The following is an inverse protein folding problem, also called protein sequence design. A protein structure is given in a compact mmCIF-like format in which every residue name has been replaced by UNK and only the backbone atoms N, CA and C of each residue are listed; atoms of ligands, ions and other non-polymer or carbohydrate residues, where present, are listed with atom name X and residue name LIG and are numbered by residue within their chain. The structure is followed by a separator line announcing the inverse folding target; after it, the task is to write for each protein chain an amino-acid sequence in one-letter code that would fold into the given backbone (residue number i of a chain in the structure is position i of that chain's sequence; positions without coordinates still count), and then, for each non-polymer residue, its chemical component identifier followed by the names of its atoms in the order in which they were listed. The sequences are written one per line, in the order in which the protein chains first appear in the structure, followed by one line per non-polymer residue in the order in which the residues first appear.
data_IF_735976754788
#
_entry.id   IF_735976754788
#
_cell.length_a   1.000
_cell.length_b   1.000
_cell.length_c   1.000
_cell.angle_alpha   90.00
_cell.angle_beta   90.00
_cell.angle_gamma   90.00
#
_symmetry.space_group_name_H-M   'P 1'
#
loop_
_entity.id
_entity.type
_entity.pdbx_description
1 polymer ?
#
# COMPACT_ATOMS: atom_id res chain seq x y z
N UNK A 1 2.37 -13.48 13.64
CA UNK A 1 3.20 -14.45 12.94
C UNK A 1 4.99 -13.57 12.87
N UNK A 2 5.23 -14.85 13.61
CA UNK A 2 6.80 -14.15 13.88
C UNK A 2 7.79 -14.11 12.77
N UNK A 3 9.02 -12.81 12.77
CA UNK A 3 10.11 -12.62 11.80
C UNK A 3 11.00 -14.23 12.19
N UNK A 4 11.38 -14.21 11.13
CA UNK A 4 12.77 -14.85 11.02
C UNK A 4 13.63 -14.65 12.17
N UNK A 5 14.26 -15.49 13.34
CA UNK A 5 15.14 -14.96 13.91
C UNK A 5 16.15 -15.30 13.54
N UNK A 6 17.59 -14.17 14.11
CA UNK A 6 18.78 -14.13 13.98
C UNK A 6 19.57 -15.86 13.44
N UNK A 7 19.08 -16.73 14.21
CA UNK A 7 19.33 -18.14 14.41
C UNK A 7 19.21 -19.24 13.56
N UNK A 8 17.41 -19.01 13.36
CA UNK A 8 16.93 -19.37 12.11
C UNK A 8 17.69 -18.68 10.96
N UNK A 9 17.51 -17.69 10.56
CA UNK A 9 18.19 -16.97 9.29
C UNK A 9 19.72 -17.95 9.12
N UNK A 10 20.48 -17.55 10.59
CA UNK A 10 21.90 -19.01 10.44
C UNK A 10 22.25 -20.24 10.04
N UNK A 11 21.18 -20.80 10.55
CA UNK A 11 20.61 -22.27 9.88
C UNK A 11 20.27 -22.41 8.59
N UNK A 12 19.48 -21.57 8.03
CA UNK A 12 19.17 -21.29 6.59
C UNK A 12 20.34 -20.66 5.52
N UNK A 13 21.42 -20.15 5.89
CA UNK A 13 22.26 -19.71 5.31
C UNK A 13 23.59 -21.10 5.01
N UNK A 14 23.61 -21.52 6.23
CA UNK A 14 24.05 -22.66 6.36
C UNK A 14 23.63 -23.88 5.66
N UNK A 15 22.18 -24.26 5.37
CA UNK A 15 21.69 -25.19 4.96
C UNK A 15 22.05 -24.99 3.36
N UNK A 16 21.95 -23.47 2.53
CA UNK A 16 21.88 -22.96 1.72
C UNK A 16 23.62 -23.07 0.90
N UNK A 17 24.55 -22.88 1.82
CA UNK A 17 25.95 -23.30 1.92
C UNK A 17 26.25 -24.71 1.72
N UNK A 18 25.51 -25.43 2.28
CA UNK A 18 25.65 -26.90 2.25
C UNK A 18 25.00 -27.60 1.20
N UNK A 19 23.74 -27.41 0.45
CA UNK A 19 22.73 -27.81 -0.24
C UNK A 19 22.21 -26.79 -1.23
N UNK A 20 22.91 -25.80 -1.45
CA UNK A 20 22.47 -24.74 -2.50
C UNK A 20 21.12 -24.10 -2.24
N UNK A 21 20.36 -24.43 -4.00
CA UNK A 21 19.20 -24.24 -3.76
C UNK A 21 18.09 -25.16 -3.46
N UNK A 22 18.42 -26.03 -3.20
CA UNK A 22 17.48 -27.49 -2.64
C UNK A 22 16.64 -27.17 -1.56
N UNK A 23 15.46 -26.62 -1.47
CA UNK A 23 14.65 -25.88 -0.18
C UNK A 23 14.20 -27.14 0.34
N UNK A 24 13.88 -27.98 -0.46
CA UNK A 24 13.76 -29.25 0.58
C UNK A 24 14.77 -29.65 1.62
N UNK A 25 15.82 -29.73 1.34
CA UNK A 25 16.96 -30.71 1.55
C UNK A 25 17.43 -28.73 2.63
N UNK A 26 17.41 -27.70 2.41
CA UNK A 26 17.66 -26.94 3.51
C UNK A 26 16.66 -26.64 4.34
N UNK A 27 15.18 -27.01 4.14
CA UNK A 27 14.44 -26.98 4.93
C UNK A 27 14.44 -27.97 6.13
N UNK A 28 14.71 -29.20 5.62
CA UNK A 28 14.87 -30.19 6.55
C UNK A 28 16.18 -30.11 7.79
N UNK A 29 17.04 -28.98 7.16
CA UNK A 29 17.90 -28.61 8.14
C UNK A 29 17.58 -27.24 8.85
N UNK A 30 16.86 -26.55 8.30
CA UNK A 30 16.22 -25.39 9.21
C UNK A 30 15.60 -25.77 10.49
N UNK A 31 14.34 -26.80 10.08
CA UNK A 31 14.13 -28.02 10.94
C UNK A 31 12.63 -26.68 11.57
N UNK A 32 12.33 -25.55 11.61
CA UNK A 32 11.52 -24.94 12.64
C UNK A 32 10.48 -24.21 11.62
N UNK A 33 10.81 -24.55 10.25
CA UNK A 33 9.91 -23.64 9.26
C UNK A 33 9.43 -24.60 7.89
N UNK A 34 8.30 -24.21 7.10
CA UNK A 34 7.85 -25.03 6.16
C UNK A 34 8.54 -24.53 4.63
N UNK A 35 8.70 -25.62 3.94
CA UNK A 35 9.44 -25.63 2.98
C UNK A 35 9.22 -24.48 1.97
N UNK A 36 7.88 -23.94 2.11
CA UNK A 36 7.30 -23.29 0.97
C UNK A 36 8.04 -21.54 1.92
N UNK A 37 7.61 -21.92 3.36
CA UNK A 37 8.60 -20.45 4.29
C UNK A 37 9.92 -20.41 3.69
N UNK A 38 10.67 -21.70 4.03
CA UNK A 38 12.02 -21.32 3.14
C UNK A 38 12.57 -21.42 2.39
N UNK A 39 11.92 -22.03 1.43
CA UNK A 39 12.12 -21.35 -0.29
C UNK A 39 11.76 -19.70 -0.27
N UNK A 40 10.78 -19.31 0.14
CA UNK A 40 10.44 -17.79 -0.24
C UNK A 40 11.62 -16.75 0.43
N UNK A 41 11.97 -17.33 1.83
CA UNK A 41 12.91 -16.54 2.93
C UNK A 41 14.40 -16.37 1.81
N UNK A 42 14.63 -17.86 1.57
CA UNK A 42 16.14 -17.81 1.16
C UNK A 42 16.07 -17.56 0.01
N UNK A 43 15.34 -17.59 -1.01
CA UNK A 43 14.90 -16.64 -2.45
C UNK A 43 15.19 -15.17 -1.71
N UNK A 44 14.59 -14.93 -1.23
CA UNK A 44 14.66 -12.92 -0.62
C UNK A 44 16.81 -12.71 -0.04
N UNK A 45 16.60 -13.19 0.12
CA UNK A 45 18.18 -13.43 0.81
C UNK A 45 18.99 -13.48 -0.65
N UNK A 46 19.32 -14.75 -1.06
CA UNK A 46 20.29 -14.45 -2.53
C UNK A 46 19.77 -13.62 -3.28
N UNK A 47 18.55 -12.77 -3.48
CA UNK A 47 18.84 -12.29 -4.36
C UNK A 47 18.79 -10.63 -4.39
N UNK A 48 19.29 -10.23 -3.39
CA UNK A 48 20.01 -9.24 -2.68
C UNK A 48 19.12 -8.02 -1.83
N UNK A 49 18.42 -8.99 -0.83
CA UNK A 49 18.17 -8.65 0.37
C UNK A 49 16.86 -7.63 0.72
N UNK A 50 15.77 -7.71 -0.47
CA UNK A 50 14.68 -6.99 -0.34
C UNK A 50 13.85 -8.38 0.33
N UNK A 51 13.32 -8.23 1.96
CA UNK A 51 12.44 -9.06 2.38
C UNK A 51 11.04 -8.76 1.99
N UNK A 52 10.03 -9.59 1.68
CA UNK A 52 9.03 -8.97 1.15
C UNK A 52 8.57 -8.38 1.93
N UNK A 53 8.36 -6.98 1.88
CA UNK A 53 7.23 -5.83 2.44
C UNK A 53 6.10 -6.60 2.75
N UNK A 54 4.97 -7.46 3.02
CA UNK A 54 3.50 -7.49 3.11
C UNK A 54 3.19 -6.74 2.27
N UNK A 55 2.79 -6.59 1.04
CA UNK A 55 1.52 -6.22 0.58
C UNK A 55 0.60 -7.24 0.66
N UNK A 56 -0.46 -6.74 1.64
CA UNK A 56 -1.69 -7.60 2.12
C UNK A 56 -2.08 -8.23 0.96
N UNK A 57 -1.64 -9.48 0.90
CA UNK A 57 -2.48 -10.12 -0.11
C UNK A 57 -3.78 -10.74 0.02
N UNK A 58 -4.45 -9.41 -0.49
CA UNK A 58 -5.63 -9.19 -0.64
C UNK A 58 -6.13 -10.58 -1.28
N UNK A 59 -6.89 -11.14 -0.99
CA UNK A 59 -7.46 -13.21 -1.31
C UNK A 59 -8.23 -13.01 -2.47
N UNK A 60 -7.66 -13.17 -3.39
CA UNK A 60 -8.21 -13.37 -4.54
C UNK A 60 -9.41 -14.20 -4.63
N UNK A 61 -10.32 -13.17 -4.10
CA UNK A 61 -11.58 -13.86 -4.47
C UNK A 61 -11.67 -13.43 -6.19
N UNK A 62 -12.06 -14.37 -6.89
CA UNK A 62 -12.57 -14.38 -8.39
C UNK A 62 -13.37 -13.00 -8.91
N UNK A 63 -12.85 -11.88 -8.61
CA UNK A 63 -13.16 -10.53 -8.95
C UNK A 63 -12.76 -10.88 -10.52
N UNK A 64 -14.07 -11.00 -11.42
CA UNK A 64 -13.78 -10.71 -12.90
C UNK A 64 -13.47 -9.30 -13.53
N UNK A 65 -12.03 -9.32 -14.45
CA UNK A 65 -11.53 -7.99 -14.31
C UNK A 65 -12.39 -7.32 -14.78
N UNK A 66 -12.33 -6.41 -13.72
CA UNK A 66 -13.47 -5.03 -13.89
C UNK A 66 -12.81 -4.20 -15.20
N UNK A 67 -12.90 -4.54 -15.97
CA UNK A 67 -11.78 -3.54 -17.21
C UNK A 67 -11.75 -2.14 -16.69
N UNK A 68 -10.85 -1.83 -16.52
CA UNK A 68 -10.80 -0.55 -16.07
C UNK A 68 -10.68 0.76 -17.06
N UNK A 69 -12.43 1.29 -17.03
CA UNK A 69 -12.62 2.28 -17.17
C UNK A 69 -11.76 3.66 -17.58
N UNK A 70 -11.17 3.34 -18.50
CA UNK A 70 -10.14 4.74 -18.97
C UNK A 70 -10.74 6.49 -18.61
N UNK A 71 -9.73 6.84 -17.89
CA UNK A 71 -10.38 8.31 -17.77
C UNK A 71 -10.56 9.15 -18.91
N UNK A 72 -12.22 9.41 -19.39
CA UNK A 72 -12.72 10.12 -20.47
C UNK A 72 -12.07 11.71 -20.29
N UNK A 73 -12.24 12.91 -21.47
CA UNK A 73 -11.82 14.16 -21.40
C UNK A 73 -12.90 14.75 -20.39
N UNK A 74 -13.68 14.75 -20.49
CA UNK A 74 -15.57 15.55 -19.82
C UNK A 74 -14.95 14.84 -18.72
N UNK A 75 -14.77 13.38 -17.89
CA UNK A 75 -14.33 13.34 -16.28
C UNK A 75 -13.44 13.88 -15.86
N UNK A 76 -12.16 14.38 -16.96
CA UNK A 76 -11.04 14.74 -16.47
C UNK A 76 -11.27 16.31 -16.01
N UNK A 77 -12.14 16.96 -16.92
CA UNK A 77 -12.75 18.44 -16.38
C UNK A 77 -13.69 18.33 -15.64
N UNK A 78 -14.46 17.83 -15.32
CA UNK A 78 -15.28 17.97 -13.60
C UNK A 78 -14.26 17.55 -13.00
N UNK A 79 -13.25 16.35 -12.92
CA UNK A 79 -12.15 16.42 -11.92
C UNK A 79 -11.63 17.31 -11.52
N UNK A 80 -10.93 17.91 -12.51
CA UNK A 80 -10.65 19.73 -12.33
C UNK A 80 -11.15 20.47 -11.73
N UNK A 81 -12.08 20.27 -11.84
CA UNK A 81 -13.52 21.42 -11.61
C UNK A 81 -13.65 21.22 -9.76
N UNK A 82 -13.59 19.81 -9.64
CA UNK A 82 -13.67 19.22 -8.23
C UNK A 82 -12.59 19.66 -7.30
N UNK A 83 -11.39 19.19 -7.70
CA UNK A 83 -10.53 19.84 -7.31
C UNK A 83 -10.06 21.61 -6.76
N UNK A 84 -10.50 22.02 -7.98
CA UNK A 84 -10.66 23.54 -7.79
C UNK A 84 -11.81 24.05 -6.93
N UNK A 85 -12.92 23.39 -6.27
CA UNK A 85 -14.06 23.68 -5.71
C UNK A 85 -13.82 23.03 -4.04
N UNK A 86 -13.13 21.63 -4.17
CA UNK A 86 -13.07 21.18 -2.64
C UNK A 86 -11.60 20.83 -1.98
N UNK A 87 -10.89 21.17 -3.13
CA UNK A 87 -8.89 20.51 -2.81
C UNK A 87 -9.11 19.51 -2.61
N UNK A 88 -8.29 18.51 -2.14
CA UNK A 88 -8.50 17.69 -1.85
C UNK A 88 -9.47 16.77 -1.25
N UNK A 89 -10.31 17.10 -0.93
CA UNK A 89 -11.61 16.40 -0.40
C UNK A 89 -12.37 15.60 -1.74
N UNK A 90 -11.37 14.00 -1.62
CA UNK A 90 -12.00 13.20 -2.85
C UNK A 90 -13.17 12.61 -2.28
N UNK A 91 -13.71 12.87 -1.40
CA UNK A 91 -15.64 12.68 -1.18
C UNK A 91 -16.21 13.38 -2.24
N UNK A 92 -16.44 14.68 -2.25
CA UNK A 92 -16.82 15.91 -2.73
C UNK A 92 -17.06 15.78 -4.58
N UNK A 93 -14.91 15.86 -4.78
CA UNK A 93 -14.80 15.44 -6.20
C UNK A 93 -15.22 14.34 -6.51
N UNK A 94 -15.72 13.13 -5.85
CA UNK A 94 -16.30 12.23 -6.51
C UNK A 94 -17.50 12.28 -6.96
N UNK A 95 -18.19 12.85 -5.78
CA UNK A 95 -19.88 13.55 -6.68
C UNK A 95 -20.03 14.63 -7.43
N UNK A 96 -18.93 15.18 -7.90
CA UNK A 96 -19.23 15.87 -8.58
C UNK A 96 -18.35 15.42 -10.44
N UNK A 97 -17.82 14.59 -10.32
CA UNK A 97 -17.64 13.88 -11.67
C UNK A 97 -18.77 12.54 -11.54
N UNK A 98 -19.37 11.79 -10.73
CA UNK A 98 -20.97 11.27 -10.63
C UNK A 98 -20.90 9.67 -11.51
N UNK A 99 -19.27 9.37 -12.12
CA UNK A 99 -19.21 8.19 -12.50
C UNK A 99 -18.07 7.36 -11.92
N UNK A 100 -17.25 8.24 -11.32
CA UNK A 100 -16.16 7.39 -10.78
C UNK A 100 -16.35 7.41 -9.13
N UNK A 101 -15.93 6.10 -8.77
CA UNK A 101 -15.85 5.84 -7.42
C UNK A 101 -14.53 6.90 -6.42
N UNK A 102 -14.69 7.41 -5.43
CA UNK A 102 -13.92 7.70 -4.21
C UNK A 102 -12.37 7.48 -4.96
N UNK A 103 -12.71 6.02 -4.48
CA UNK A 103 -11.01 5.19 -4.27
C UNK A 103 -10.70 5.26 -5.72
N UNK A 104 -11.35 5.33 -6.77
CA UNK A 104 -10.78 5.56 -8.20
C UNK A 104 -10.29 7.10 -8.65
N UNK A 105 -11.22 7.80 -8.16
CA UNK A 105 -10.70 9.08 -7.95
C UNK A 105 -9.66 9.68 -6.91
N UNK A 106 -9.51 8.89 -6.07
CA UNK A 106 -8.50 9.16 -5.17
C UNK A 106 -7.31 8.89 -5.83
N UNK A 107 -6.71 7.58 -6.56
CA UNK A 107 -6.17 6.88 -7.51
C UNK A 107 -5.68 7.23 -8.54
N UNK A 108 -6.52 8.08 -9.35
CA UNK A 108 -6.38 9.06 -10.54
C UNK A 108 -5.50 9.87 -10.11
N UNK A 109 -6.16 10.71 -8.74
CA UNK A 109 -5.20 12.20 -8.04
C UNK A 109 -4.13 12.07 -7.79
N UNK A 110 -3.37 10.68 -7.26
CA UNK A 110 -2.03 10.49 -6.60
C UNK A 110 -1.49 10.55 -7.95
N UNK A 111 -1.81 9.74 -9.09
CA UNK A 111 -1.02 9.24 -10.68
C UNK A 111 -0.71 10.66 -10.91
N UNK A 112 -2.03 11.78 -11.06
CA UNK A 112 -2.33 12.58 -12.01
C UNK A 112 -0.78 13.77 -10.97
N UNK A 113 -1.13 14.04 -9.92
CA UNK A 113 0.14 14.79 -8.39
C UNK A 113 0.92 14.27 -8.90
N UNK A 114 1.55 12.60 -8.97
CA UNK A 114 3.03 12.20 -9.34
C UNK A 114 3.42 13.02 -10.72
N UNK A 115 2.55 12.91 -11.85
CA UNK A 115 2.54 13.74 -13.19
C UNK A 115 3.26 15.04 -12.91
N UNK A 116 2.26 15.63 -12.36
CA UNK A 116 2.53 17.38 -12.43
C UNK A 116 3.57 17.58 -11.61
N UNK A 117 4.24 16.43 -10.74
CA UNK A 117 5.42 17.02 -10.11
C UNK A 117 6.82 16.77 -11.05
N UNK A 118 6.36 15.33 -12.17
CA UNK A 118 7.39 14.62 -12.73
C UNK A 118 8.25 16.23 -14.01
N UNK A 119 6.47 17.02 -14.06
CA UNK A 119 6.54 17.96 -15.38
C UNK A 119 6.63 19.16 -14.26
N UNK A 120 7.21 19.36 -13.27
CA UNK A 120 8.07 21.00 -12.67
C UNK A 120 6.40 21.35 -12.44
N UNK A 121 5.25 21.03 -12.80
CA UNK A 121 3.88 21.90 -12.36
C UNK A 121 3.44 21.56 -11.00
N UNK A 122 4.22 20.87 -9.89
CA UNK A 122 3.84 20.89 -8.85
C UNK A 122 3.41 21.62 -7.96
N UNK A 123 3.73 23.29 -8.38
CA UNK A 123 2.82 24.39 -8.13
C UNK A 123 0.85 24.11 -7.99
N UNK A 124 0.71 23.30 -8.92
CA UNK A 124 -0.84 23.13 -9.15
C UNK A 124 -1.78 22.20 -8.64
N UNK A 125 -0.70 21.08 -7.72
CA UNK A 125 -1.12 20.71 -6.81
C UNK A 125 -2.09 21.19 -5.62
N UNK A 126 -3.15 20.82 -5.31
CA UNK A 126 -3.81 21.96 -4.01
C UNK A 126 -2.76 21.49 -2.55
N UNK A 127 -3.10 22.10 -1.68
CA UNK A 127 -2.28 22.01 -0.36
C UNK A 127 -2.75 20.39 0.18
N UNK A 128 -2.52 19.44 1.01
CA UNK A 128 -3.08 18.72 1.66
C UNK A 128 -3.92 19.48 2.92
N UNK A 129 -5.12 18.81 2.83
CA UNK A 129 -6.34 19.50 3.99
C UNK A 129 -5.23 18.96 5.44
N UNK A 130 -5.30 20.56 6.26
CA UNK A 130 -4.37 19.91 7.48
C UNK A 130 -5.88 19.93 7.89
N UNK A 131 -5.86 18.59 8.79
CA UNK A 131 -7.02 18.28 9.10
C UNK A 131 -6.48 19.28 10.57
N UNK A 132 -7.43 19.81 10.98
CA UNK A 132 -7.59 20.73 12.39
C UNK A 132 -8.48 19.66 13.19
N UNK A 133 -7.24 18.98 13.88
CA UNK A 133 -7.61 18.25 15.05
C UNK A 133 -8.35 19.34 15.89
N UNK A 134 -9.39 19.48 16.53
CA UNK A 134 -9.54 19.96 17.11
C UNK A 134 -9.73 19.09 18.27
N UNK A 135 -8.54 19.80 18.99
CA UNK A 135 -8.23 18.69 20.26
C UNK A 135 -9.54 19.43 21.25
N UNK A 136 -11.13 18.74 21.76
CA UNK A 136 -11.79 19.22 22.51
C UNK A 136 -11.10 18.89 23.39
N UNK A 137 -11.03 20.30 24.41
CA UNK A 137 -10.90 20.71 25.62
C UNK A 137 -11.60 19.54 26.46
N UNK A 138 -11.27 18.49 27.40
CA UNK A 138 -11.88 17.37 28.03
C UNK A 138 -12.62 18.45 29.07
N UNK A 139 -13.77 18.39 28.80
CA UNK A 139 -15.14 19.06 29.81
C UNK A 139 -14.81 18.12 31.57
N UNK A 140 -14.12 18.23 32.06
CA UNK A 140 -14.26 17.83 33.44
C UNK A 140 -15.72 17.54 33.87
N UNK A 141 -16.16 16.71 33.90
CA UNK A 141 -18.06 16.52 34.81
C UNK A 141 -17.48 16.35 36.16
N UNK A 142 -17.83 17.65 37.10
CA UNK A 142 -17.83 17.15 38.29
C UNK A 142 -18.80 16.49 38.67
N UNK A 143 -18.91 15.11 39.14
CA UNK A 143 -20.08 14.35 39.70
C UNK A 143 -20.35 15.11 40.91
N UNK A 144 -21.34 14.83 41.19
CA UNK A 144 -22.73 15.40 42.66
C UNK A 144 -22.24 14.59 43.59
N UNK A 145 -21.50 14.61 44.56
CA UNK A 145 -21.41 14.38 46.07
C UNK A 145 -22.91 13.80 46.24
#
# INVERSE_FOLDING_TARGET
WTSWTMEEHERLVEGIELHGKDWPAVCRHVGTRSEGATAAYGRTYLEGGRVPRKTKHTKNTKAETRKRTPWTEVEHKLFLKGLRRHGRNFNLVCKVVGTKTRQQVQDHASAYFKRLKREGKGHLIPPKLRQRTVHLPYVRVIKPT
#
